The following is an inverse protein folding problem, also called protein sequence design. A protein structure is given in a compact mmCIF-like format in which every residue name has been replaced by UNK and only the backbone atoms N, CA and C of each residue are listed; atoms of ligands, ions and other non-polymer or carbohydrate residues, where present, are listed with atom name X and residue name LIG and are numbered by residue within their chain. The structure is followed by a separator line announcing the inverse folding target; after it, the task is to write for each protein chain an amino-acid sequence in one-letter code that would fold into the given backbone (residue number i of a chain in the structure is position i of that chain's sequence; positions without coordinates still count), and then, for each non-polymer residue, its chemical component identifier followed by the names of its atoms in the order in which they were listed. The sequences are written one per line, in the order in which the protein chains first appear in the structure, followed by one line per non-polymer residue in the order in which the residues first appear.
data_IF_140903130858
#
_entry.id   IF_140903130858
#
_cell.length_a   1.000
_cell.length_b   1.000
_cell.length_c   1.000
_cell.angle_alpha   90.00
_cell.angle_beta   90.00
_cell.angle_gamma   90.00
#
_symmetry.space_group_name_H-M   'P 1'
#
loop_
_entity.id
_entity.type
_entity.pdbx_description
1 polymer ?
#
# COMPACT_ATOMS: atom_id res chain seq x y z
N UNK A 1 25.97 -37.06 -34.26
CA UNK A 1 25.15 -36.90 -35.88
C UNK A 1 24.20 -37.19 -35.08
N UNK A 2 23.10 -36.18 -35.02
CA UNK A 2 21.06 -36.13 -35.04
C UNK A 2 20.39 -37.08 -33.98
N UNK A 3 20.05 -36.44 -33.19
CA UNK A 3 18.27 -37.21 -32.67
C UNK A 3 17.44 -35.68 -32.41
N UNK A 4 17.22 -35.24 -33.70
CA UNK A 4 16.27 -34.27 -33.61
C UNK A 4 14.92 -35.19 -33.88
N UNK A 5 13.99 -35.59 -33.21
CA UNK A 5 13.01 -36.45 -33.84
C UNK A 5 12.55 -36.79 -32.69
N UNK A 6 11.69 -35.89 -32.31
CA UNK A 6 10.57 -36.11 -31.17
C UNK A 6 9.43 -34.65 -31.15
N UNK A 7 8.67 -35.06 -31.95
CA UNK A 7 7.90 -33.80 -32.29
C UNK A 7 7.39 -33.62 -30.31
N UNK A 8 6.87 -32.55 -30.11
CA UNK A 8 5.73 -31.87 -29.14
C UNK A 8 4.75 -32.12 -29.43
N UNK A 9 4.23 -32.89 -28.36
CA UNK A 9 2.23 -33.59 -28.04
C UNK A 9 1.39 -31.87 -28.25
N UNK A 10 0.04 -32.03 -28.28
CA UNK A 10 -0.70 -31.03 -28.68
C UNK A 10 -1.21 -29.91 -27.60
N UNK A 11 -0.56 -28.85 -27.56
CA UNK A 11 -0.57 -27.80 -26.85
C UNK A 11 -2.25 -27.19 -27.39
N UNK A 12 -2.94 -26.63 -27.06
CA UNK A 12 -4.46 -26.68 -27.83
C UNK A 12 -4.50 -25.71 -28.38
N UNK A 13 -4.61 -25.82 -29.67
CA UNK A 13 -4.92 -24.99 -30.81
C UNK A 13 -4.99 -23.81 -30.83
N UNK A 14 -5.85 -23.57 -29.68
CA UNK A 14 -6.95 -22.11 -29.67
C UNK A 14 -5.81 -20.92 -28.89
N UNK A 15 -4.63 -21.46 -28.25
CA UNK A 15 -3.71 -20.29 -27.80
C UNK A 15 -2.58 -19.42 -29.00
N UNK A 16 -2.36 -20.61 -30.36
CA UNK A 16 -1.66 -20.36 -30.98
C UNK A 16 -2.79 -19.89 -32.26
N UNK A 17 -4.01 -20.08 -32.48
CA UNK A 17 -5.00 -19.35 -33.00
C UNK A 17 -5.60 -17.94 -32.74
N UNK A 18 -5.14 -17.75 -31.35
CA UNK A 18 -5.65 -16.66 -30.47
C UNK A 18 -4.51 -15.24 -30.77
N UNK A 19 -3.21 -16.08 -30.38
CA UNK A 19 -1.82 -15.11 -31.18
C UNK A 19 -2.24 -14.39 -32.52
N UNK A 20 -2.02 -15.59 -33.05
CA UNK A 20 -2.03 -15.30 -34.74
C UNK A 20 -3.03 -14.51 -35.38
N UNK A 21 -4.50 -14.45 -34.47
CA UNK A 21 -5.21 -13.44 -34.94
C UNK A 21 -5.65 -12.05 -34.24
N UNK A 22 -5.13 -11.87 -33.23
CA UNK A 22 -4.27 -10.73 -32.42
C UNK A 22 -3.24 -10.16 -33.17
N UNK A 23 -2.58 -10.78 -34.17
CA UNK A 23 -1.50 -10.30 -34.33
C UNK A 23 -1.96 -9.73 -35.75
N UNK A 24 -2.77 -10.76 -36.46
CA UNK A 24 -4.00 -10.23 -37.63
C UNK A 24 -4.62 -8.89 -37.43
N UNK A 25 -5.12 -8.68 -36.60
CA UNK A 25 -5.93 -7.81 -36.20
C UNK A 25 -4.94 -6.32 -35.99
N UNK A 26 -4.02 -6.35 -35.22
CA UNK A 26 -2.85 -5.11 -35.23
C UNK A 26 -2.19 -4.71 -35.94
N UNK A 27 -2.16 -5.83 -37.17
CA UNK A 27 -1.43 -5.67 -38.29
C UNK A 27 -2.68 -4.96 -39.19
N UNK A 28 -3.59 -4.87 -39.37
CA UNK A 28 -4.78 -4.40 -40.15
C UNK A 28 -5.54 -3.33 -39.77
N UNK A 29 -5.39 -2.94 -38.21
CA UNK A 29 -5.28 -1.69 -37.75
C UNK A 29 -4.15 -0.58 -38.06
N UNK A 30 -2.90 -1.52 -37.85
CA UNK A 30 -2.01 -0.54 -38.44
C UNK A 30 -1.97 0.30 -39.99
N UNK A 31 -2.33 -0.68 -40.59
CA UNK A 31 -2.93 -0.69 -42.14
C UNK A 31 -3.75 0.39 -42.53
N UNK A 32 -4.95 0.39 -41.71
CA UNK A 32 -6.20 1.41 -41.91
C UNK A 32 -5.43 2.42 -41.49
N UNK A 33 -5.02 3.05 -40.08
CA UNK A 33 -4.55 4.08 -39.48
C UNK A 33 -3.34 4.66 -40.61
N UNK A 34 -2.18 4.05 -41.27
CA UNK A 34 -1.50 4.56 -42.26
C UNK A 34 -1.97 5.04 -43.35
N UNK A 35 -3.46 4.16 -43.86
CA UNK A 35 -4.09 5.12 -45.09
C UNK A 35 -5.10 6.19 -44.43
N UNK A 36 -5.36 6.20 -43.20
CA UNK A 36 -6.25 6.98 -42.64
C UNK A 36 -5.76 8.59 -42.39
N UNK A 37 -3.72 8.12 -42.05
CA UNK A 37 -2.87 9.58 -42.31
C UNK A 37 -2.34 9.97 -43.62
N UNK A 38 -2.52 8.79 -44.43
CA UNK A 38 -2.13 9.30 -45.96
C UNK A 38 -3.38 10.10 -46.81
N UNK A 39 -4.27 9.67 -46.34
CA UNK A 39 -5.97 10.15 -46.84
C UNK A 39 -6.18 11.95 -46.00
N UNK A 40 -5.99 11.77 -44.87
CA UNK A 40 -5.41 13.41 -44.16
C UNK A 40 -4.60 14.72 -44.31
N UNK A 41 -3.48 13.71 -44.88
CA UNK A 41 -2.07 14.58 -44.55
C UNK A 41 -1.48 14.86 -46.32
N UNK A 42 -1.81 15.75 -46.89
CA UNK A 42 -1.57 15.99 -48.36
C UNK A 42 -2.31 17.39 -48.90
N UNK A 43 -1.73 18.67 -48.18
CA UNK A 43 -1.45 19.59 -49.41
C UNK A 43 -0.48 20.70 -48.77
N UNK A 44 0.45 20.85 -49.46
CA UNK A 44 1.53 21.86 -49.08
C UNK A 44 1.36 22.65 -49.72
N UNK A 45 1.73 24.10 -48.74
CA UNK A 45 2.20 25.67 -49.38
C UNK A 45 3.20 26.74 -48.22
N UNK A 46 4.06 26.37 -49.00
CA UNK A 46 4.82 27.54 -49.18
C UNK A 46 4.37 29.35 -48.76
N UNK A 47 5.52 29.73 -48.30
CA UNK A 47 5.08 30.93 -48.07
C UNK A 47 6.26 31.96 -46.60
N UNK A 48 7.56 32.19 -47.33
CA UNK A 48 8.32 32.83 -46.03
C UNK A 48 7.48 33.91 -46.22
N UNK A 49 7.05 35.37 -45.83
CA UNK A 49 7.50 36.50 -45.81
C UNK A 49 7.54 37.60 -43.93
N UNK A 50 8.62 38.15 -44.15
CA UNK A 50 8.56 39.36 -42.92
C UNK A 50 8.04 40.55 -43.39
N UNK A 51 7.14 40.69 -43.29
CA UNK A 51 7.29 42.78 -42.86
C UNK A 51 6.68 43.56 -41.56
N UNK A 52 7.80 44.61 -41.47
CA UNK A 52 7.42 45.36 -40.58
C UNK A 52 6.15 46.25 -40.67
N UNK A 53 6.04 47.41 -39.56
CA UNK A 53 5.07 48.34 -40.26
C UNK A 53 3.17 47.81 -39.56
N UNK A 54 3.40 48.29 -38.36
CA UNK A 54 2.75 50.33 -37.68
C UNK A 54 0.95 50.24 -38.25
N UNK A 55 0.38 50.06 -37.19
CA UNK A 55 -0.21 51.11 -37.37
C UNK A 55 -1.45 51.04 -35.86
N UNK A 56 -1.21 51.97 -34.96
CA UNK A 56 -1.99 52.06 -33.44
C UNK A 56 -3.58 51.93 -33.56
N UNK A 57 -4.11 51.39 -33.09
CA UNK A 57 -5.28 51.73 -31.58
C UNK A 57 -5.06 51.14 -30.66
N UNK A 58 -4.95 52.16 -29.87
CA UNK A 58 -5.35 51.44 -28.48
C UNK A 58 -7.04 52.18 -28.31
N UNK A 59 -7.37 51.24 -27.90
CA UNK A 59 -8.23 51.28 -26.40
C UNK A 59 -7.70 49.86 -25.26
N UNK A 60 -7.68 50.55 -24.37
CA UNK A 60 -7.70 49.65 -22.70
C UNK A 60 -8.55 48.89 -22.60
N UNK A 61 -8.78 47.82 -22.95
CA UNK A 61 -9.54 46.66 -21.90
C UNK A 61 -8.51 46.01 -20.57
N UNK A 62 -8.89 47.46 -19.76
CA UNK A 62 -8.22 46.80 -18.32
C UNK A 62 -9.51 46.05 -17.90
N UNK A 63 -9.77 44.63 -17.56
CA UNK A 63 -10.76 43.85 -17.26
C UNK A 63 -10.36 43.24 -15.71
N UNK A 64 -10.45 44.12 -14.97
CA UNK A 64 -10.33 44.35 -13.11
C UNK A 64 -11.96 42.92 -13.08
N UNK A 65 -11.66 41.94 -12.67
CA UNK A 65 -12.61 40.87 -11.91
C UNK A 65 -12.94 41.57 -11.04
N UNK A 66 -13.91 42.14 -10.72
CA UNK A 66 -14.59 42.97 -9.59
C UNK A 66 -14.82 41.38 -8.58
N UNK A 67 -14.71 41.41 -7.49
CA UNK A 67 -14.99 40.73 -6.16
C UNK A 67 -16.60 41.18 -5.85
N UNK A 68 -17.43 40.07 -5.70
CA UNK A 68 -18.68 40.15 -6.02
C UNK A 68 -19.10 40.24 -4.06
N UNK A 69 -19.96 41.26 -3.98
CA UNK A 69 -20.69 41.59 -2.29
C UNK A 69 -20.36 40.75 -1.25
N UNK A 70 -19.42 40.51 -0.33
CA UNK A 70 -19.59 40.53 0.95
C UNK A 70 -20.91 40.31 1.78
N UNK A 71 -21.52 39.07 2.07
CA UNK A 71 -22.30 39.70 3.51
C UNK A 71 -22.09 39.98 4.62
N UNK A 72 -22.23 40.78 4.99
CA UNK A 72 -21.29 41.28 6.46
C UNK A 72 -22.78 41.52 7.53
N UNK A 73 -22.41 40.34 8.26
CA UNK A 73 -23.15 40.13 9.18
C UNK A 73 -22.52 39.05 10.58
N UNK A 74 -22.83 39.29 11.88
CA UNK A 74 -21.80 38.97 13.22
C UNK A 74 -22.26 37.36 12.92
N UNK A 75 -21.55 36.72 13.05
CA UNK A 75 -21.18 35.08 13.53
C UNK A 75 -21.04 34.85 14.84
N UNK A 76 -22.16 35.03 15.98
CA UNK A 76 -21.65 34.67 16.96
C UNK A 76 -20.86 34.10 17.64
N UNK A 77 -20.32 34.78 18.56
CA UNK A 77 -19.15 33.95 19.70
C UNK A 77 -20.31 33.58 20.93
N UNK A 78 -20.43 32.28 20.73
CA UNK A 78 -21.13 31.16 22.13
C UNK A 78 -20.16 30.35 22.36
N UNK A 79 -19.03 30.04 23.06
CA UNK A 79 -18.82 29.23 23.80
C UNK A 79 -19.83 28.46 24.47
N UNK A 80 -20.63 27.27 25.01
CA UNK A 80 -21.38 27.11 25.56
C UNK A 80 -20.19 26.89 27.00
N UNK A 81 -20.72 27.46 27.97
CA UNK A 81 -19.87 27.81 29.40
C UNK A 81 -20.86 26.45 30.32
N UNK A 82 -19.68 26.25 31.06
CA UNK A 82 -19.71 25.74 32.19
C UNK A 82 -20.85 25.92 33.32
N UNK A 83 -21.36 25.11 34.17
CA UNK A 83 -21.88 25.64 35.27
C UNK A 83 -21.59 24.66 36.37
N UNK A 84 -21.24 25.25 37.27
CA UNK A 84 -21.22 24.65 38.83
C UNK A 84 -22.11 25.12 39.14
N UNK A 85 -22.60 24.65 40.34
CA UNK A 85 -23.65 25.11 41.25
C UNK A 85 -23.71 23.71 42.34
N UNK A 86 -23.46 23.79 43.39
CA UNK A 86 -23.21 22.74 44.56
C UNK A 86 -24.99 22.81 45.30
N UNK A 87 -25.46 21.71 45.97
CA UNK A 87 -26.38 21.50 47.17
C UNK A 87 -26.89 20.18 46.96
N UNK A 88 -26.75 19.80 48.70
CA UNK A 88 -26.91 18.88 49.34
C UNK A 88 -28.44 18.60 49.26
N UNK A 89 -28.88 17.27 49.63
CA UNK A 89 -29.46 16.65 50.81
C UNK A 89 -30.41 15.34 50.60
N UNK A 90 -30.95 14.24 51.54
CA UNK A 90 -31.74 13.82 51.86
C UNK A 90 -31.86 12.21 51.08
N UNK A 91 -31.13 11.02 51.85
CA UNK A 91 -32.03 10.41 52.61
C UNK A 91 -33.17 8.93 52.41
N UNK A 92 -32.86 8.15 52.64
CA UNK A 92 -33.14 6.73 52.43
C UNK A 92 -32.71 5.75 52.17
N UNK A 93 -32.56 4.49 52.46
CA UNK A 93 -32.98 3.56 53.62
C UNK A 93 -33.08 2.53 52.84
N UNK A 94 -32.62 1.58 53.16
CA UNK A 94 -32.92 0.13 52.50
C UNK A 94 -32.04 -0.84 52.83
N UNK A 95 -31.97 -1.82 53.94
CA UNK A 95 -31.22 -2.77 54.41
C UNK A 95 -30.97 -3.97 53.90
N UNK A 96 -30.56 -4.56 53.93
CA UNK A 96 -29.99 -6.01 53.50
C UNK A 96 -28.85 -6.77 53.85
N UNK A 97 -28.78 -7.09 54.83
CA UNK A 97 -27.55 -8.29 55.62
C UNK A 97 -26.94 -9.09 54.66
N UNK A 98 -26.01 -10.01 55.22
CA UNK A 98 -25.63 -11.30 55.28
C UNK A 98 -24.41 -12.05 54.65
N UNK A 99 -23.44 -12.27 55.75
CA UNK A 99 -22.75 -13.13 55.33
C UNK A 99 -21.59 -13.20 54.58
N UNK A 100 -20.38 -13.03 55.14
CA UNK A 100 -19.41 -13.81 55.86
C UNK A 100 -19.28 -15.11 55.73
N UNK A 101 -17.39 -14.90 55.43
CA UNK A 101 -16.65 -16.23 55.64
C UNK A 101 -15.23 -16.19 54.53
N UNK A 102 -14.07 -15.85 54.75
CA UNK A 102 -13.41 -15.43 55.83
C UNK A 102 -11.91 -16.08 55.41
N UNK A 103 -10.81 -15.80 55.85
CA UNK A 103 -9.75 -16.03 56.17
C UNK A 103 -8.54 -15.39 55.15
N UNK A 104 -7.80 -14.33 55.67
CA UNK A 104 -6.16 -14.37 56.22
C UNK A 104 -5.39 -15.11 54.51
N UNK A 105 -4.01 -14.47 54.41
CA UNK A 105 -3.16 -13.30 55.17
C UNK A 105 -1.87 -13.30 54.29
N UNK A 106 -1.41 -12.04 53.92
CA UNK A 106 -0.41 -11.98 53.28
C UNK A 106 0.42 -10.31 53.05
N UNK A 107 0.94 -10.03 53.82
CA UNK A 107 1.96 -8.36 54.14
C UNK A 107 3.16 -9.07 53.00
N UNK A 108 3.45 -7.35 52.43
CA UNK A 108 4.48 -7.50 52.59
C UNK A 108 4.66 -6.31 51.08
N UNK A 109 4.80 -4.97 51.22
CA UNK A 109 4.83 -3.61 50.37
C UNK A 109 5.69 -2.96 49.79
N UNK A 110 5.72 -1.73 48.98
CA UNK A 110 6.29 -0.75 48.65
C UNK A 110 7.27 -0.76 47.49
N UNK A 111 6.78 -0.37 46.41
CA UNK A 111 7.13 0.65 45.56
C UNK A 111 8.18 1.05 44.92
N UNK A 112 7.93 0.69 43.33
CA UNK A 112 8.82 2.06 42.81
C UNK A 112 7.89 1.96 41.10
N UNK A 113 7.63 3.20 40.91
CA UNK A 113 7.53 3.46 39.52
C UNK A 113 8.23 3.52 38.36
N UNK A 114 7.98 3.13 37.13
CA UNK A 114 8.60 3.69 36.08
C UNK A 114 8.96 2.69 34.99
N UNK A 115 8.28 3.27 33.92
CA UNK A 115 8.79 2.87 32.48
C UNK A 115 8.27 1.74 32.24
N UNK A 116 7.00 2.07 31.52
CA UNK A 116 5.94 1.05 30.43
C UNK A 116 6.71 0.40 29.65
N UNK A 117 6.93 -0.77 29.55
CA UNK A 117 7.87 -1.73 29.02
C UNK A 117 6.36 -1.94 27.62
N UNK A 118 6.97 -0.90 26.23
CA UNK A 118 6.48 -1.43 25.38
C UNK A 118 5.59 -2.71 24.77
N UNK A 119 4.51 -2.53 24.97
CA UNK A 119 3.29 -3.85 24.26
C UNK A 119 3.69 -4.08 23.12
N UNK A 120 3.69 -5.48 23.40
CA UNK A 120 4.20 -6.65 22.64
C UNK A 120 2.86 -7.25 21.84
N UNK A 121 2.41 -5.83 21.54
CA UNK A 121 1.12 -6.10 20.57
C UNK A 121 1.48 -6.14 19.03
N UNK A 122 1.99 -7.10 18.62
CA UNK A 122 2.04 -7.37 17.17
C UNK A 122 0.85 -6.94 17.01
N UNK A 123 0.58 -6.00 15.95
CA UNK A 123 -0.45 -5.57 15.36
C UNK A 123 -1.05 -6.99 14.18
N UNK A 124 -1.61 -7.44 14.90
CA UNK A 124 -1.81 -8.83 13.70
C UNK A 124 -2.58 -8.87 12.44
N UNK A 125 -2.37 -7.45 11.95
CA UNK A 125 -2.50 -7.23 10.49
C UNK A 125 -1.70 -6.12 9.61
N UNK A 126 -0.79 -6.30 10.81
CA UNK A 126 0.51 -5.33 9.79
C UNK A 126 1.32 -6.17 8.88
N UNK A 127 1.53 -5.85 7.62
CA UNK A 127 2.72 -6.09 7.14
C UNK A 127 4.19 -6.73 7.81
N UNK A 128 4.18 -7.57 7.94
CA UNK A 128 5.42 -8.10 8.78
C UNK A 128 5.73 -7.36 9.70
N UNK A 129 7.16 -7.78 10.71
CA UNK A 129 7.12 -6.94 11.78
C UNK A 129 8.79 -5.60 11.44
N UNK A 130 8.28 -4.92 12.19
CA UNK A 130 9.08 -3.58 12.16
C UNK A 130 9.75 -2.77 13.46
N UNK A 131 10.45 -1.50 12.93
CA UNK A 131 10.91 -0.56 14.08
C UNK A 131 10.21 0.37 14.03
N UNK A 132 9.46 0.61 13.24
CA UNK A 132 8.90 1.77 13.41
C UNK A 132 7.87 2.34 14.08
N UNK A 133 7.62 3.59 14.81
CA UNK A 133 7.02 3.86 15.87
C UNK A 133 5.16 4.18 15.14
N UNK A 134 4.70 2.98 15.74
CA UNK A 134 2.83 3.64 15.45
C UNK A 134 2.45 4.69 15.81
N UNK A 135 1.28 4.91 15.13
CA UNK A 135 0.51 5.96 15.20
C UNK A 135 -0.84 5.36 15.39
N UNK A 136 -1.41 6.87 16.17
CA UNK A 136 -3.28 6.39 16.18
C UNK A 136 -3.69 7.14 15.04
N UNK A 137 -5.06 6.43 14.48
CA UNK A 137 -5.58 6.70 13.36
C UNK A 137 -5.84 8.02 13.60
N UNK A 138 -6.09 8.76 14.52
CA UNK A 138 -6.28 10.56 14.65
C UNK A 138 -5.66 11.03 14.34
N UNK A 139 -4.04 10.67 14.27
CA UNK A 139 -2.88 11.62 14.05
C UNK A 139 -2.87 12.16 12.73
N UNK A 140 -2.66 13.89 13.37
CA UNK A 140 -2.10 15.09 12.58
C UNK A 140 -1.47 14.96 11.58
N UNK A 141 -0.58 14.29 11.96
CA UNK A 141 0.72 13.44 10.70
C UNK A 141 -0.34 13.21 9.19
N UNK A 142 0.37 14.36 8.29
CA UNK A 142 0.10 13.67 6.74
C UNK A 142 0.49 12.75 6.50
N UNK A 143 -0.38 12.17 5.89
CA UNK A 143 0.19 10.49 4.84
C UNK A 143 1.09 10.91 3.50
N UNK A 144 2.08 10.09 3.55
CA UNK A 144 3.47 10.03 2.55
C UNK A 144 3.25 10.11 1.49
N UNK A 145 3.13 11.19 0.79
CA UNK A 145 2.95 11.14 -0.67
C UNK A 145 3.60 10.18 -1.42
N UNK A 146 2.93 10.08 -2.97
CA UNK A 146 3.51 8.98 -3.46
C UNK A 146 5.20 9.06 -4.12
N UNK A 147 5.26 10.44 -4.09
CA UNK A 147 6.49 11.22 -4.70
C UNK A 147 7.66 11.29 -3.55
N UNK A 148 7.10 11.15 -2.47
CA UNK A 148 7.98 11.52 -1.26
C UNK A 148 8.60 10.28 -0.49
N UNK A 149 8.32 9.38 -1.06
CA UNK A 149 8.38 8.04 -0.24
C UNK A 149 9.06 7.02 -1.50
N UNK A 150 10.62 6.54 -1.00
CA UNK A 150 11.29 5.33 -1.62
C UNK A 150 11.41 3.85 -1.05
N UNK A 151 10.77 3.06 -1.69
CA UNK A 151 10.82 1.82 -1.31
C UNK A 151 11.89 0.98 -1.91
N UNK A 152 12.39 0.02 -1.05
CA UNK A 152 13.42 -0.94 -1.56
C UNK A 152 12.74 -2.53 -1.18
N UNK A 153 13.32 -3.31 -1.19
CA UNK A 153 12.86 -5.08 -0.93
C UNK A 153 14.38 -6.20 -1.18
N UNK A 154 15.03 -5.91 -0.35
CA UNK A 154 15.61 -7.41 -0.63
C UNK A 154 15.55 -8.34 0.36
N UNK A 155 15.61 -9.91 -0.81
CA UNK A 155 15.53 -11.03 0.05
C UNK A 155 16.74 -11.24 0.70
N UNK A 156 16.56 -11.78 2.35
CA UNK A 156 17.68 -11.83 3.16
C UNK A 156 18.38 -13.20 2.79
N UNK A 157 18.46 -14.03 1.73
CA UNK A 157 19.07 -15.17 1.12
C UNK A 157 18.74 -15.07 -0.34
N UNK A 158 19.40 -15.42 -1.64
CA UNK A 158 19.51 -15.25 -2.69
C UNK A 158 18.51 -17.09 -2.90
N UNK A 159 18.93 -17.96 -1.98
CA UNK A 159 18.65 -19.43 -2.54
C UNK A 159 18.15 -19.85 -0.73
N UNK A 160 17.28 -20.38 -0.70
CA UNK A 160 16.33 -21.30 0.49
C UNK A 160 16.54 -22.46 0.07
N UNK A 161 17.02 -22.90 0.99
CA UNK A 161 16.30 -24.79 1.59
C UNK A 161 14.81 -24.88 1.61
N UNK A 162 14.53 -26.32 1.08
CA UNK A 162 13.17 -27.07 1.26
C UNK A 162 12.59 -26.81 2.91
N UNK A 163 13.53 -26.39 4.48
CA UNK A 163 13.49 -26.42 5.63
C UNK A 163 13.49 -24.36 5.91
N UNK A 164 13.87 -23.91 5.01
CA UNK A 164 14.06 -22.22 4.95
C UNK A 164 12.85 -21.78 4.73
N UNK A 165 12.33 -21.04 5.59
CA UNK A 165 11.71 -19.77 5.30
C UNK A 165 11.93 -18.63 4.22
N UNK A 166 11.95 -18.48 2.94
CA UNK A 166 12.37 -16.34 2.45
C UNK A 166 11.79 -15.87 3.68
N UNK A 167 12.65 -14.57 3.73
CA UNK A 167 12.74 -13.22 4.57
C UNK A 167 13.13 -12.38 4.09
N UNK A 168 12.06 -11.44 3.91
CA UNK A 168 12.25 -10.01 3.27
C UNK A 168 12.36 -9.23 3.90
N UNK A 169 13.65 -8.54 3.48
CA UNK A 169 13.44 -6.76 4.55
C UNK A 169 13.18 -5.62 2.93
N UNK A 170 12.19 -5.11 3.76
CA UNK A 170 11.46 -3.95 3.27
C UNK A 170 12.33 -2.68 3.57
N UNK A 171 12.39 -1.93 3.03
CA UNK A 171 13.00 -0.56 3.84
C UNK A 171 12.06 0.54 3.04
N UNK A 172 11.12 1.35 3.71
CA UNK A 172 10.61 2.24 3.27
C UNK A 172 11.21 3.62 3.97
N UNK A 173 11.87 4.61 2.93
CA UNK A 173 12.48 6.00 3.56
C UNK A 173 11.77 6.78 2.90
N UNK A 174 11.46 8.36 3.92
CA UNK A 174 11.11 9.66 3.41
C UNK A 174 11.94 9.60 2.95
N UNK A 175 11.97 10.81 1.52
CA UNK A 175 12.93 12.04 0.81
C UNK A 175 12.20 13.24 0.80
N UNK A 176 11.44 13.29 1.68
CA UNK A 176 10.88 14.92 2.18
C UNK A 176 11.43 15.25 3.37
N UNK A 177 11.28 16.60 3.75
CA UNK A 177 11.97 17.26 4.66
C UNK A 177 10.90 16.97 6.46
N UNK A 178 10.09 16.24 6.06
CA UNK A 178 9.08 16.51 7.30
C UNK A 178 8.67 15.30 7.67
N UNK A 179 8.04 14.75 8.99
CA UNK A 179 7.70 13.42 9.27
C UNK A 179 6.37 13.13 8.63
N UNK A 180 5.78 12.38 8.44
CA UNK A 180 4.57 11.63 7.90
C UNK A 180 4.31 10.69 8.17
N UNK A 181 3.15 9.95 7.92
CA UNK A 181 2.54 9.12 8.11
C UNK A 181 2.44 7.54 6.88
N UNK A 182 2.88 6.50 6.97
CA UNK A 182 2.78 5.33 6.18
C UNK A 182 1.45 4.12 6.87
N UNK A 183 0.93 3.72 6.11
CA UNK A 183 0.04 2.49 6.45
C UNK A 183 0.69 1.37 5.87
N UNK A 184 0.89 0.51 6.91
CA UNK A 184 1.17 -0.70 6.39
C UNK A 184 0.10 -2.17 7.00
N UNK A 185 -1.21 -1.51 6.94
CA UNK A 185 -2.65 -2.31 7.13
C UNK A 185 -2.88 -3.14 6.11
N UNK A 186 -3.50 -4.68 6.03
CA UNK A 186 -3.65 -5.44 4.76
C UNK A 186 -4.57 -4.31 3.84
N UNK A 187 -4.08 -4.84 2.76
CA UNK A 187 -4.16 -3.91 1.50
C UNK A 187 -4.22 -2.49 1.12
N UNK A 188 -3.28 -2.19 2.71
CA UNK A 188 -2.35 -0.71 1.94
C UNK A 188 -0.98 -0.63 1.70
N UNK A 189 -0.29 -2.16 2.41
CA UNK A 189 1.05 -2.61 2.17
C UNK A 189 0.59 -4.08 1.93
N UNK A 190 1.40 -4.59 0.53
CA UNK A 190 0.57 -5.93 0.29
C UNK A 190 2.25 -6.35 -0.05
N UNK A 191 2.26 -7.67 0.38
CA UNK A 191 3.72 -8.11 -0.40
C UNK A 191 2.77 -9.50 -1.22
N UNK A 192 3.37 -9.80 -2.30
CA UNK A 192 2.94 -10.48 -3.37
C UNK A 192 4.27 -11.96 -3.67
N UNK A 193 3.85 -13.08 -3.77
CA UNK A 193 4.85 -13.65 -4.52
C UNK A 193 3.99 -14.40 -5.62
N UNK A 194 5.33 -14.95 -6.50
CA UNK A 194 4.89 -15.54 -7.84
C UNK A 194 6.12 -16.03 -8.42
N UNK A 195 5.71 -17.39 -9.31
CA UNK A 195 7.08 -17.98 -9.70
C UNK A 195 6.86 -17.30 -11.17
N UNK A 196 8.16 -17.23 -11.10
CA UNK A 196 8.88 -16.48 -12.39
C UNK A 196 8.19 -16.63 -14.00
N UNK A 197 8.36 -18.44 -14.47
CA UNK A 197 7.97 -18.90 -15.35
C UNK A 197 6.74 -18.51 -15.40
N UNK A 198 6.05 -18.67 -14.53
CA UNK A 198 4.77 -18.82 -14.88
C UNK A 198 4.03 -17.25 -14.93
N UNK A 199 4.32 -16.93 -14.30
CA UNK A 199 3.95 -15.40 -13.23
C UNK A 199 2.82 -15.94 -12.55
N UNK A 200 2.47 -17.17 -11.82
CA UNK A 200 1.43 -17.88 -10.97
C UNK A 200 1.33 -16.92 -9.56
N UNK A 201 0.23 -16.55 -9.28
CA UNK A 201 -0.33 -16.12 -7.97
C UNK A 201 0.13 -17.55 -7.15
N UNK A 202 1.23 -16.89 -6.28
CA UNK A 202 1.37 -18.28 -5.33
C UNK A 202 1.05 -18.01 -4.05
N UNK A 203 1.47 -16.95 -3.25
CA UNK A 203 0.79 -15.86 -2.04
C UNK A 203 1.04 -14.25 -2.18
N UNK A 204 -0.21 -13.93 -1.38
CA UNK A 204 0.13 -12.54 -0.73
C UNK A 204 -0.37 -12.34 0.30
N UNK A 205 0.11 -11.64 0.94
CA UNK A 205 -0.39 -10.95 2.37
C UNK A 205 -1.98 -10.51 2.57
N UNK A 206 -2.87 -9.99 1.42
CA UNK A 206 -3.66 -9.48 1.69
C UNK A 206 -4.66 -10.20 1.54
N UNK A 207 -4.48 -12.01 0.62
CA UNK A 207 -5.25 -13.14 0.60
C UNK A 207 -6.09 -13.60 1.50
N UNK A 208 -5.84 -13.56 2.89
CA UNK A 208 -6.19 -14.00 4.09
C UNK A 208 -5.86 -13.39 5.07
N UNK A 209 -6.61 -11.79 5.35
CA UNK A 209 -5.88 -11.15 6.05
C UNK A 209 -6.60 -11.36 7.62
N UNK A 210 -5.58 -11.53 9.01
CA UNK A 210 -6.32 -11.47 10.35
C UNK A 210 -6.54 -10.87 10.56
N UNK A 211 -5.98 -9.46 10.59
CA UNK A 211 -7.26 -8.11 10.89
C UNK A 211 -7.23 -7.14 9.74
N UNK A 212 -8.46 -6.49 10.12
CA UNK A 212 -8.67 -5.40 9.17
C UNK A 212 -8.66 -4.25 9.44
N UNK A 213 -7.61 -3.39 9.27
CA UNK A 213 -7.31 -2.19 9.72
C UNK A 213 -6.26 -1.18 9.35
N UNK A 214 -6.42 0.19 9.51
CA UNK A 214 -5.52 1.01 9.04
C UNK A 214 -3.85 0.81 10.17
N UNK A 215 -2.68 0.29 10.07
CA UNK A 215 -1.49 -0.04 10.98
C UNK A 215 -0.72 1.47 10.24
N UNK A 216 -0.96 1.95 11.04
CA UNK A 216 -0.19 3.61 10.63
C UNK A 216 1.70 3.77 11.58
N UNK A 217 2.29 3.91 10.94
CA UNK A 217 3.48 4.03 11.15
C UNK A 217 4.54 5.51 10.86
N UNK A 218 5.10 6.09 11.99
CA UNK A 218 5.25 7.86 11.31
C UNK A 218 6.81 7.15 10.84
N UNK A 219 6.50 7.91 9.85
CA UNK A 219 8.27 7.87 8.97
C UNK A 219 9.01 9.22 9.16
N UNK A 220 10.20 9.52 9.52
CA UNK A 220 10.76 11.21 9.94
C UNK A 220 11.07 11.56 8.64
N UNK A 221 11.35 12.46 8.86
CA UNK A 221 11.55 13.44 7.61
C UNK A 221 13.00 13.12 7.38
N UNK A 222 13.49 12.58 5.70
CA UNK A 222 14.69 12.33 5.62
C UNK A 222 15.18 10.94 6.41
N UNK A 223 14.47 10.38 6.82
CA UNK A 223 14.41 9.14 7.64
C UNK A 223 14.22 7.80 6.97
N UNK A 224 13.70 6.47 7.88
CA UNK A 224 13.56 5.37 7.23
C UNK A 224 13.19 4.67 8.23
N UNK A 225 12.28 3.36 7.86
CA UNK A 225 11.64 2.27 8.92
C UNK A 225 11.96 0.83 7.95
N UNK A 226 12.32 0.22 8.50
CA UNK A 226 12.20 -1.30 8.30
C UNK A 226 11.60 -2.41 8.33
N UNK A 227 10.69 -2.86 7.67
CA UNK A 227 9.91 -4.29 7.78
C UNK A 227 10.60 -5.60 7.45
N UNK A 228 10.47 -6.78 8.29
CA UNK A 228 10.71 -7.90 8.07
C UNK A 228 9.78 -9.05 7.73
N UNK A 229 9.36 -9.43 6.82
CA UNK A 229 8.15 -10.42 6.31
C UNK A 229 8.73 -11.64 6.08
N UNK A 230 8.32 -12.95 7.23
CA UNK A 230 8.69 -13.95 6.86
C UNK A 230 7.47 -14.43 6.00
N UNK A 231 7.88 -15.59 5.32
CA UNK A 231 7.11 -16.61 4.39
C UNK A 231 7.14 -17.76 4.55
N UNK A 232 6.31 -18.79 4.78
CA UNK A 232 6.08 -20.01 5.39
C UNK A 232 6.32 -21.22 4.64
N UNK A 233 6.13 -20.71 3.18
CA UNK A 233 6.51 -20.95 1.66
C UNK A 233 5.01 -21.48 1.68
N UNK A 234 3.79 -21.66 2.07
CA UNK A 234 2.23 -21.93 2.08
C UNK A 234 1.76 -21.16 0.95
N UNK A 235 1.06 -21.59 -0.10
CA UNK A 235 0.04 -20.97 -1.17
C UNK A 235 -0.72 -20.23 -0.25
N UNK A 236 -1.69 -19.36 -0.85
CA UNK A 236 -2.35 -18.67 -0.39
C UNK A 236 -3.35 -18.59 -1.56
N UNK A 237 -5.28 -18.07 -1.43
CA UNK A 237 -5.62 -17.60 -2.56
C UNK A 237 -6.64 -16.38 -2.34
N UNK A 238 -6.94 -15.37 -2.97
CA UNK A 238 -7.76 -14.36 -2.60
C UNK A 238 -8.75 -14.78 -1.92
N UNK A 239 -9.18 -13.61 -0.67
CA UNK A 239 -10.63 -14.47 -0.28
C UNK A 239 -10.49 -15.27 0.82
N UNK A 240 -9.45 -16.05 1.37
CA UNK A 240 -8.58 -16.85 1.94
C UNK A 240 -9.69 -18.50 1.43
N UNK A 241 -10.05 -18.49 0.17
CA UNK A 241 -10.26 -19.28 -0.55
C UNK A 241 -9.31 -20.87 -0.76
N UNK A 242 -9.63 -21.30 -1.02
CA UNK A 242 -8.69 -23.00 -1.13
C UNK A 242 -7.47 -22.62 -2.25
N UNK A 243 -6.13 -22.23 -2.14
CA UNK A 243 -5.01 -22.43 -3.06
C UNK A 243 -5.21 -23.58 -4.23
N UNK A 244 -5.01 -23.00 -5.50
CA UNK A 244 -4.55 -24.01 -6.54
C UNK A 244 -3.41 -24.62 -6.08
N UNK A 245 -2.77 -25.67 -6.77
CA UNK A 245 -1.91 -26.35 -6.52
C UNK A 245 -1.47 -27.31 -5.12
N UNK A 246 -0.87 -28.46 -4.76
CA UNK A 246 -0.59 -29.01 -3.54
C UNK A 246 0.54 -28.23 -2.62
N UNK A 247 0.07 -28.49 -1.41
CA UNK A 247 0.97 -27.83 -0.34
C UNK A 247 2.25 -26.19 -0.61
N UNK A 248 3.03 -27.14 0.14
CA UNK A 248 3.94 -25.85 0.10
C UNK A 248 4.55 -25.36 -1.60
N UNK A 249 4.88 -23.84 -1.88
CA UNK A 249 5.56 -24.08 -2.85
C UNK A 249 7.30 -24.83 -3.24
N UNK A 250 6.64 -25.53 -4.29
CA UNK A 250 8.16 -25.77 -5.23
C UNK A 250 9.52 -25.26 -5.20
N UNK A 251 10.33 -26.24 -5.19
CA UNK A 251 11.55 -25.88 -5.48
C UNK A 251 11.40 -24.94 -7.24
N UNK A 252 12.03 -23.98 -7.51
CA UNK A 252 11.96 -22.99 -8.40
C UNK A 252 12.02 -21.47 -8.38
N UNK A 253 12.59 -20.80 -9.65
CA UNK A 253 12.54 -19.01 -9.55
C UNK A 253 11.29 -18.25 -8.77
N UNK A 254 11.29 -17.74 -8.09
CA UNK A 254 10.17 -16.85 -7.55
C UNK A 254 10.74 -15.23 -7.49
N UNK A 255 9.54 -14.34 -7.64
CA UNK A 255 9.71 -13.01 -7.67
C UNK A 255 8.31 -12.65 -6.03
N UNK A 256 9.67 -12.01 -5.29
CA UNK A 256 8.36 -11.06 -4.00
C UNK A 256 8.43 -9.53 -4.98
N UNK A 257 7.18 -9.34 -4.77
CA UNK A 257 6.97 -7.83 -5.19
C UNK A 257 5.95 -7.34 -4.26
N UNK A 258 6.60 -5.85 -3.79
CA UNK A 258 6.42 -5.36 -2.46
C UNK A 258 5.19 -4.20 -2.91
N UNK A 259 3.97 -3.83 -2.87
CA UNK A 259 3.71 -2.44 -2.96
C UNK A 259 3.11 -1.50 -1.58
N UNK A 260 3.60 -0.23 -1.02
CA UNK A 260 3.52 0.20 -0.20
C UNK A 260 3.57 1.93 -0.82
N UNK A 261 2.26 2.72 -0.34
CA UNK A 261 2.24 3.94 -0.53
C UNK A 261 2.10 4.47 -1.94
N UNK A 262 1.45 4.16 -2.80
CA UNK A 262 1.75 3.42 -4.63
C UNK A 262 2.84 2.81 -4.72
N UNK A 263 3.88 2.77 -4.38
CA UNK A 263 5.53 2.76 -4.78
C UNK A 263 5.45 1.27 -4.82
N UNK A 264 5.70 0.77 -5.99
CA UNK A 264 5.74 -1.06 -5.97
C UNK A 264 7.29 -1.18 -6.67
N UNK A 265 7.89 -2.21 -5.50
CA UNK A 265 9.33 -2.26 -6.09
C UNK A 265 9.63 -4.38 -5.77
N UNK A 266 10.12 -4.55 -6.25
CA UNK A 266 10.73 -6.54 -6.17
C UNK A 266 11.72 -7.28 -6.66
N UNK A 267 12.34 -8.26 -6.10
CA UNK A 267 13.35 -8.99 -6.01
C UNK A 267 13.13 -9.97 -5.57
N UNK A 268 13.92 -11.04 -6.65
CA UNK A 268 13.93 -12.21 -6.89
C UNK A 268 14.60 -13.30 -5.83
N UNK A 269 14.40 -14.74 -6.19
CA UNK A 269 14.64 -15.84 -5.12
C UNK A 269 14.71 -16.82 -5.83
N UNK A 270 15.48 -17.95 -4.75
CA UNK A 270 15.14 -19.72 -5.33
C UNK A 270 14.76 -20.20 -4.23
N UNK A 271 13.85 -21.17 -4.40
CA UNK A 271 13.46 -22.65 -3.60
C UNK A 271 14.40 -23.14 -4.19
N UNK A 272 15.02 -23.98 -3.40
CA UNK A 272 16.20 -25.24 -3.74
C UNK A 272 15.08 -26.31 -3.48
N UNK A 273 15.78 -27.59 -4.53
CA UNK A 273 15.09 -29.02 -4.69
C UNK A 273 15.24 -29.69 -2.85
N UNK A 274 14.34 -30.26 -2.61
CA UNK A 274 14.49 -30.89 -1.40
C UNK A 274 15.00 -32.36 -1.95
#
# INVERSE_FOLDING_TARGET
MGSLRNPIGPLPSSIYWRRRAVALGLLGLLVLVGLWFVTLGGDGGSGDDQSKGSDGKNPADNTTITPGPVPSGPHFSQRPGGRGESGSGGTGGGAGDGGSGGGAAGTGGSGTGGGGTTGTGGGSGALGTGDGKAVPAGSSLPDCGPGSVRLAIRSVKDSYGPDEKPKFEIVVKNSGGSACKVNFGSGAAILKIAHIDADDHVWASDDCPRATGAVLVELPGSGETKRTVEWDRKRSAPRCATPSGEGAAGAGKYRAEVRIAGVTEKVEFTLERA
#
